data_IF_650007635308
#
_entry.id   IF_650007635308
#
_cell.length_a   1.000
_cell.length_b   1.000
_cell.length_c   1.000
_cell.angle_alpha   90.00
_cell.angle_beta   90.00
_cell.angle_gamma   90.00
#
_symmetry.space_group_name_H-M   'P 1'
#
loop_
_entity.id
_entity.type
_entity.pdbx_description
1 polymer ?
#
# COMPACT_ATOMS: atom_id res chain seq x y z
N UNK A 1 -2.78 -30.65 -29.59
CA UNK A 1 -2.74 -30.45 -28.19
C UNK A 1 -2.48 -28.94 -27.90
N UNK A 2 -3.78 -28.18 -27.35
CA UNK A 2 -3.29 -27.26 -26.97
C UNK A 2 -2.73 -27.44 -25.38
N UNK A 3 -1.66 -26.38 -25.22
CA UNK A 3 -0.63 -25.74 -24.28
C UNK A 3 -1.71 -25.42 -23.53
N UNK A 4 -2.35 -25.58 -22.57
CA UNK A 4 -2.88 -24.27 -21.35
C UNK A 4 -0.93 -23.95 -20.68
N UNK A 5 -0.87 -22.97 -21.01
CA UNK A 5 0.36 -22.35 -20.06
C UNK A 5 0.05 -21.99 -19.04
N UNK A 6 -0.38 -22.30 -17.96
CA UNK A 6 -0.88 -21.81 -16.60
C UNK A 6 0.13 -21.09 -16.46
N UNK A 7 -0.38 -19.91 -16.75
CA UNK A 7 0.68 -18.22 -16.03
C UNK A 7 0.70 -18.37 -14.32
N UNK A 8 1.85 -19.11 -13.55
CA UNK A 8 1.38 -18.31 -12.44
C UNK A 8 0.97 -17.14 -12.18
N UNK A 9 0.07 -16.95 -11.65
CA UNK A 9 -1.16 -15.62 -11.18
C UNK A 9 -0.07 -15.14 -10.69
N UNK A 10 0.60 -14.12 -10.82
CA UNK A 10 1.83 -12.88 -10.13
C UNK A 10 1.13 -12.78 -8.95
N UNK A 11 1.46 -13.34 -7.71
CA UNK A 11 1.43 -13.08 -6.25
C UNK A 11 1.28 -11.55 -6.15
N UNK A 12 0.33 -10.64 -5.76
CA UNK A 12 0.30 -9.31 -5.82
C UNK A 12 1.67 -8.84 -5.05
N UNK A 13 2.67 -8.34 -5.55
CA UNK A 13 3.33 -7.83 -4.32
C UNK A 13 3.25 -7.50 -2.61
N UNK A 14 4.01 -7.39 -1.67
CA UNK A 14 3.38 -6.99 -0.31
C UNK A 14 2.89 -5.55 -0.48
N UNK A 15 4.04 -5.13 -1.27
CA UNK A 15 3.68 -3.66 -1.44
C UNK A 15 2.03 -3.16 -1.83
N UNK A 16 2.17 -4.08 -3.39
CA UNK A 16 0.72 -3.48 -4.04
C UNK A 16 -0.27 -3.58 -3.10
N UNK A 17 -0.15 -5.01 -2.34
CA UNK A 17 -1.53 -5.25 -1.23
C UNK A 17 -1.37 -3.86 -0.08
N UNK A 18 0.04 -3.86 0.50
CA UNK A 18 -0.31 -2.91 1.52
C UNK A 18 -0.81 -1.35 1.04
N UNK A 19 -0.47 -0.91 -0.59
CA UNK A 19 -1.51 0.38 -1.03
C UNK A 19 -2.97 -0.15 -1.23
N UNK A 20 -3.26 -1.11 -1.59
CA UNK A 20 -4.47 -1.42 -1.87
C UNK A 20 -5.71 -1.64 -0.34
N UNK A 21 -5.07 -2.45 0.54
CA UNK A 21 -5.56 -1.78 1.90
C UNK A 21 -5.45 -0.43 2.23
N UNK A 22 -4.49 0.53 1.84
CA UNK A 22 -4.44 2.23 2.30
C UNK A 22 -5.73 2.73 1.74
N UNK A 23 -5.53 2.02 0.06
CA UNK A 23 -6.77 3.10 -0.64
C UNK A 23 -7.81 2.73 0.11
N UNK A 24 -8.11 1.64 0.21
CA UNK A 24 -9.63 1.06 1.03
C UNK A 24 -10.01 2.33 2.46
N UNK A 25 -9.34 2.70 3.13
CA UNK A 25 -9.54 3.74 3.98
C UNK A 25 -9.29 5.18 3.77
N UNK A 26 -8.64 5.62 2.90
CA UNK A 26 -7.95 6.91 2.10
C UNK A 26 -7.29 7.54 3.06
N UNK A 27 -6.12 8.35 2.59
CA UNK A 27 -5.21 9.03 3.15
C UNK A 27 -5.49 10.42 4.21
N UNK A 28 -6.70 10.54 4.64
CA UNK A 28 -6.75 11.68 5.53
C UNK A 28 -7.50 11.03 6.72
N UNK A 29 -7.89 9.70 6.61
CA UNK A 29 -8.56 9.11 7.97
C UNK A 29 -7.61 7.67 8.42
N UNK A 30 -6.14 7.78 7.59
CA UNK A 30 -5.78 6.23 7.76
C UNK A 30 -4.33 6.81 8.65
N UNK A 31 -4.19 6.97 9.81
CA UNK A 31 -3.03 7.07 11.03
C UNK A 31 -2.02 5.65 10.86
N UNK A 32 -0.44 5.81 10.86
CA UNK A 32 0.53 4.80 10.78
C UNK A 32 -0.39 3.86 11.60
N UNK A 33 -0.41 3.80 13.04
CA UNK A 33 -0.56 3.14 13.72
C UNK A 33 -1.80 2.20 13.07
N UNK A 34 -2.87 2.69 12.85
CA UNK A 34 -4.16 2.31 12.35
C UNK A 34 -3.80 1.33 10.47
N UNK A 35 -2.60 1.69 10.00
CA UNK A 35 -2.09 1.39 9.12
C UNK A 35 -1.04 -0.01 9.13
N UNK A 36 -0.44 0.06 10.00
CA UNK A 36 -0.11 -1.19 10.74
C UNK A 36 -1.02 -2.34 11.54
N UNK A 37 -1.92 -1.63 12.09
CA UNK A 37 -2.22 -2.53 12.74
C UNK A 37 -3.37 -3.40 11.30
N UNK A 38 -4.03 -2.80 10.67
CA UNK A 38 -4.41 -3.40 9.26
C UNK A 38 -3.77 -4.29 8.66
N UNK A 39 -2.77 -3.89 8.05
CA UNK A 39 -1.21 -4.65 7.96
C UNK A 39 -1.62 -5.89 8.40
N UNK A 40 -1.16 -5.69 10.15
CA UNK A 40 -0.87 -6.98 10.67
C UNK A 40 -2.28 -8.13 10.72
N UNK A 41 -3.13 -7.60 10.55
CA UNK A 41 -4.60 -8.62 10.97
C UNK A 41 -4.68 -8.79 9.19
N UNK A 42 -3.83 -8.53 8.05
CA UNK A 42 -3.79 -9.17 6.55
C UNK A 42 -2.54 -10.30 6.74
N UNK A 43 -2.24 -10.41 7.70
CA UNK A 43 -0.71 -11.55 7.86
C UNK A 43 0.29 -10.99 7.23
N UNK A 44 0.54 -9.05 7.27
CA UNK A 44 1.66 -8.51 6.76
C UNK A 44 2.59 -7.73 7.83
N UNK A 45 3.58 -8.01 7.26
CA UNK A 45 4.91 -7.06 8.40
C UNK A 45 4.40 -5.56 8.92
N UNK A 46 4.58 -5.10 10.07
CA UNK A 46 4.31 -3.87 10.73
C UNK A 46 5.37 -2.78 10.24
N UNK A 47 6.70 -3.37 10.14
CA UNK A 47 7.89 -3.01 9.52
C UNK A 47 7.44 -2.32 8.12
N UNK A 48 7.11 -3.06 6.99
CA UNK A 48 7.68 -3.16 5.61
C UNK A 48 5.77 -2.07 5.46
N UNK A 49 4.79 -2.42 6.38
CA UNK A 49 3.57 -1.24 6.56
C UNK A 49 3.96 -0.08 6.84
N UNK A 50 4.83 0.41 7.38
CA UNK A 50 5.13 1.64 7.97
C UNK A 50 5.82 1.89 6.74
N UNK A 51 6.58 1.51 5.96
CA UNK A 51 7.50 2.24 5.11
C UNK A 51 6.39 1.95 3.97
N UNK A 52 5.68 1.61 3.26
CA UNK A 52 4.83 1.67 2.66
C UNK A 52 3.68 2.92 2.59
N UNK A 53 3.40 2.83 3.94
CA UNK A 53 2.34 3.85 4.43
C UNK A 53 3.24 5.38 3.87
N UNK A 54 4.34 5.81 4.53
CA UNK A 54 5.07 7.43 4.09
C UNK A 54 5.19 6.79 2.35
N UNK A 55 5.79 6.16 1.82
CA UNK A 55 5.62 6.09 0.34
C UNK A 55 4.09 6.73 0.24
N UNK A 56 3.14 5.44 0.02
CA UNK A 56 1.79 5.53 -0.61
C UNK A 56 0.81 7.08 -0.09
N UNK A 57 1.65 7.66 1.12
CA UNK A 57 1.04 8.67 1.41
C UNK A 57 1.39 10.18 0.93
N UNK A 58 2.75 9.87 0.73
CA UNK A 58 3.83 11.11 0.12
C UNK A 58 3.28 11.06 -1.75
N UNK A 59 2.91 10.01 -2.16
CA UNK A 59 2.49 9.71 -3.66
C UNK A 59 1.21 10.45 -4.12
N UNK A 60 0.13 10.49 -2.38
CA UNK A 60 -1.01 10.83 -2.72
C UNK A 60 -1.43 12.80 -2.43
N UNK A 61 -0.80 12.89 -1.02
CA UNK A 61 -0.66 14.10 -0.41
C UNK A 61 1.01 15.25 -1.24
N UNK A 62 0.69 15.33 -2.41
CA UNK A 62 1.63 16.10 -2.49
C UNK A 62 2.24 17.26 -1.87
N UNK A 63 3.00 17.06 -1.12
CA UNK A 63 3.92 18.13 -0.26
C UNK A 63 3.32 19.56 -0.71
N UNK A 64 2.95 20.27 0.87
CA UNK A 64 1.79 21.82 -0.02
C UNK A 64 3.29 22.92 -0.17
N UNK A 65 4.36 22.19 -1.00
CA UNK A 65 5.97 23.02 -0.76
C UNK A 65 5.62 23.66 -2.68
N UNK A 66 4.70 23.50 -3.46
CA UNK A 66 5.21 24.38 -5.16
C UNK A 66 3.98 25.30 -5.18
N UNK A 67 3.35 25.90 -4.20
CA UNK A 67 2.47 26.75 -4.58
C UNK A 67 3.10 28.54 -3.64
N UNK A 68 4.41 28.75 -3.52
CA UNK A 68 4.58 29.92 -3.60
C UNK A 68 5.64 30.33 -3.76
N UNK A 69 5.95 30.44 -5.19
CA UNK A 69 6.78 31.11 -5.89
C UNK A 69 6.42 31.72 -7.26
#
# INVERSE_FOLDING_TARGET
>A
MSKDATQPAKQPNVTERLWSLFDQVGVEALPLNFAQALAEAEGLNRTSAGIAFYRWRAARLPSQEQHAA
#
